data_IF_635737544514
#
_entry.id   IF_635737544514
#
_cell.length_a   1.000
_cell.length_b   1.000
_cell.length_c   1.000
_cell.angle_alpha   90.00
_cell.angle_beta   90.00
_cell.angle_gamma   90.00
#
_symmetry.space_group_name_H-M   'P 1'
#
loop_
_entity.id
_entity.type
_entity.pdbx_description
1 polymer ?
#
# COMPACT_ATOMS: atom_id res chain seq x y z
N UNK A 1 -63.51 -53.81 10.73
CA UNK A 1 -61.94 -54.18 11.03
C UNK A 1 -61.79 -54.40 8.92
N UNK A 2 -61.11 -53.65 8.20
CA UNK A 2 -61.18 -54.24 6.93
C UNK A 2 -59.45 -55.21 7.03
N UNK A 3 -59.99 -55.97 6.08
CA UNK A 3 -58.56 -56.79 5.67
C UNK A 3 -58.05 -56.46 4.64
N UNK A 4 -57.02 -55.71 4.43
CA UNK A 4 -56.17 -55.64 3.30
C UNK A 4 -55.54 -56.26 2.79
N UNK A 5 -55.53 -57.62 2.03
CA UNK A 5 -54.98 -58.47 1.30
C UNK A 5 -54.12 -57.69 0.28
N UNK A 6 -52.56 -57.76 0.69
CA UNK A 6 -52.20 -57.61 -0.62
C UNK A 6 -51.87 -58.96 -1.40
N UNK A 7 -52.24 -58.75 -2.59
CA UNK A 7 -51.87 -59.32 -3.83
C UNK A 7 -50.27 -59.18 -4.37
N UNK A 8 -49.50 -60.18 -4.67
CA UNK A 8 -47.92 -60.04 -4.98
C UNK A 8 -47.82 -60.29 -6.63
N UNK A 9 -48.44 -59.70 -7.55
CA UNK A 9 -47.95 -60.06 -8.84
C UNK A 9 -47.16 -58.50 -9.03
N UNK A 10 -45.88 -58.59 -8.51
CA UNK A 10 -45.10 -57.96 -8.99
C UNK A 10 -44.52 -58.02 -10.99
N UNK A 11 -45.07 -57.28 -11.31
CA UNK A 11 -44.88 -57.39 -12.93
C UNK A 11 -43.50 -56.91 -13.34
N UNK A 12 -42.82 -57.47 -14.11
CA UNK A 12 -41.27 -57.33 -14.83
C UNK A 12 -41.52 -55.50 -14.84
N UNK A 13 -42.86 -54.89 -15.98
CA UNK A 13 -42.89 -53.96 -15.85
C UNK A 13 -43.52 -52.47 -14.77
N UNK A 14 -43.40 -53.21 -14.09
CA UNK A 14 -43.46 -52.14 -12.49
C UNK A 14 -42.11 -51.55 -12.49
N UNK A 15 -41.23 -53.20 -12.02
CA UNK A 15 -39.70 -52.92 -11.81
C UNK A 15 -39.31 -51.25 -13.01
N UNK A 16 -39.66 -51.78 -13.83
CA UNK A 16 -38.65 -50.83 -15.24
C UNK A 16 -39.32 -49.48 -14.84
N UNK A 17 -40.31 -49.30 -14.37
CA UNK A 17 -41.34 -47.63 -14.44
C UNK A 17 -40.51 -47.12 -12.88
N UNK A 18 -40.59 -48.09 -12.15
CA UNK A 18 -39.74 -47.51 -10.83
C UNK A 18 -38.29 -47.39 -11.15
N UNK A 19 -37.77 -47.72 -12.10
CA UNK A 19 -36.25 -47.30 -12.14
C UNK A 19 -35.73 -46.01 -13.16
N UNK A 20 -37.11 -45.90 -13.52
CA UNK A 20 -36.94 -44.76 -14.64
C UNK A 20 -37.18 -43.76 -13.89
N UNK A 21 -38.13 -43.72 -13.11
CA UNK A 21 -38.64 -42.64 -12.28
C UNK A 21 -37.42 -42.17 -11.47
N UNK A 22 -36.87 -43.27 -10.76
CA UNK A 22 -35.71 -43.04 -9.95
C UNK A 22 -34.52 -42.33 -10.95
N UNK A 23 -34.23 -43.04 -12.06
CA UNK A 23 -33.42 -41.83 -12.69
C UNK A 23 -33.34 -40.72 -12.94
N UNK A 24 -34.62 -40.34 -13.09
CA UNK A 24 -35.35 -39.15 -13.43
C UNK A 24 -35.09 -38.18 -12.80
N UNK A 25 -35.80 -38.49 -11.39
CA UNK A 25 -35.16 -37.99 -9.97
C UNK A 25 -34.20 -37.38 -9.70
N UNK A 26 -33.30 -38.90 -9.82
CA UNK A 26 -31.36 -38.38 -9.85
C UNK A 26 -31.00 -37.08 -11.00
N UNK A 27 -31.42 -37.34 -12.10
CA UNK A 27 -31.04 -36.36 -13.31
C UNK A 27 -31.62 -34.86 -12.58
N UNK A 28 -32.84 -34.75 -12.04
CA UNK A 28 -32.79 -33.67 -11.52
C UNK A 28 -32.06 -32.92 -10.45
N UNK A 29 -31.91 -33.73 -9.37
CA UNK A 29 -31.10 -33.06 -8.13
C UNK A 29 -29.65 -32.84 -9.02
N UNK A 30 -29.26 -34.25 -9.93
CA UNK A 30 -27.75 -33.64 -10.65
C UNK A 30 -28.47 -31.87 -11.09
N UNK A 31 -29.25 -32.18 -11.98
CA UNK A 31 -29.31 -30.60 -12.83
C UNK A 31 -29.33 -29.44 -11.51
N UNK A 32 -30.22 -29.43 -10.79
CA UNK A 32 -30.38 -28.28 -9.80
C UNK A 32 -29.09 -28.06 -9.17
N UNK A 33 -28.24 -29.37 -8.66
CA UNK A 33 -27.05 -29.04 -8.06
C UNK A 33 -25.91 -28.36 -8.85
N UNK A 34 -26.12 -28.80 -10.18
CA UNK A 34 -25.43 -27.38 -11.37
C UNK A 34 -25.59 -26.53 -11.22
N UNK A 35 -26.99 -26.19 -11.61
CA UNK A 35 -28.05 -24.51 -11.68
C UNK A 35 -27.48 -23.79 -10.43
N UNK A 36 -27.09 -24.35 -8.99
CA UNK A 36 -26.89 -24.00 -7.98
C UNK A 36 -26.08 -23.29 -8.11
N UNK A 37 -24.79 -24.18 -8.74
CA UNK A 37 -23.11 -23.46 -8.65
C UNK A 37 -22.76 -22.99 -9.78
N UNK A 38 -24.09 -22.96 -10.98
CA UNK A 38 -23.60 -21.91 -11.58
C UNK A 38 -24.23 -20.18 -11.12
N UNK A 39 -25.42 -20.18 -11.02
CA UNK A 39 -25.23 -19.14 -10.07
C UNK A 39 -24.83 -18.61 -9.05
N UNK A 40 -24.09 -19.38 -8.34
CA UNK A 40 -23.15 -18.77 -7.27
C UNK A 40 -22.09 -18.40 -8.01
N UNK A 41 -21.87 -19.39 -9.20
CA UNK A 41 -20.41 -18.42 -9.82
C UNK A 41 -20.92 -16.81 -10.49
N UNK A 42 -22.01 -17.14 -11.31
CA UNK A 42 -22.65 -16.00 -12.03
C UNK A 42 -22.25 -14.37 -10.98
N UNK A 43 -22.77 -15.04 -9.46
CA UNK A 43 -22.75 -14.04 -8.65
C UNK A 43 -21.27 -13.69 -7.54
N UNK A 44 -20.58 -14.39 -7.79
CA UNK A 44 -18.90 -14.20 -7.30
C UNK A 44 -18.21 -13.55 -8.23
N UNK A 45 -18.37 -13.67 -9.32
CA UNK A 45 -17.69 -13.26 -10.58
C UNK A 45 -17.42 -11.91 -10.95
N UNK A 46 -18.31 -11.11 -10.63
CA UNK A 46 -18.35 -9.94 -10.54
C UNK A 46 -17.80 -9.08 -9.85
N UNK A 47 -17.98 -9.38 -8.24
CA UNK A 47 -17.38 -9.11 -7.15
C UNK A 47 -16.02 -9.69 -6.82
N UNK A 48 -15.48 -10.84 -7.49
CA UNK A 48 -14.29 -10.36 -7.78
C UNK A 48 -13.21 -9.30 -8.55
N UNK A 49 -14.40 -9.23 -9.80
CA UNK A 49 -13.73 -8.58 -10.56
C UNK A 49 -13.68 -6.95 -10.53
N UNK A 50 -15.11 -6.63 -9.50
CA UNK A 50 -14.90 -5.21 -8.87
C UNK A 50 -13.67 -4.88 -7.88
N UNK A 51 -13.37 -5.93 -6.98
CA UNK A 51 -12.41 -6.23 -5.84
C UNK A 51 -11.14 -5.94 -6.90
N UNK A 52 -10.63 -6.70 -8.26
CA UNK A 52 -9.53 -6.43 -8.51
C UNK A 52 -9.21 -5.17 -9.07
N UNK A 53 -10.52 -4.35 -9.71
CA UNK A 53 -11.05 -3.28 -10.30
C UNK A 53 -9.91 -2.17 -9.53
N UNK A 54 -11.22 -2.11 -7.69
CA UNK A 54 -10.75 -1.22 -6.88
C UNK A 54 -9.52 -1.08 -6.23
N UNK A 55 -8.50 -2.28 -5.86
CA UNK A 55 -7.17 -2.56 -5.58
C UNK A 55 -6.57 -2.01 -6.69
N UNK A 56 -6.84 -1.96 -7.77
CA UNK A 56 -5.74 -1.33 -9.21
C UNK A 56 -5.97 -0.05 -9.21
N UNK A 57 -6.96 0.90 -8.71
CA UNK A 57 -7.56 1.52 -8.55
C UNK A 57 -6.98 2.79 -7.00
N UNK A 58 -6.90 1.91 -6.19
CA UNK A 58 -5.64 2.63 -5.33
C UNK A 58 -4.50 2.54 -5.61
N UNK A 59 -3.96 1.33 -5.90
CA UNK A 59 -2.64 1.22 -6.83
C UNK A 59 -2.26 2.47 -7.69
N UNK A 60 -2.69 3.09 -8.64
CA UNK A 60 -3.12 3.80 -9.35
C UNK A 60 -2.84 5.27 -9.09
N UNK A 61 -3.88 5.43 -7.64
CA UNK A 61 -3.73 6.74 -6.50
C UNK A 61 -2.36 7.05 -6.22
N UNK A 62 -1.72 5.90 -6.05
CA UNK A 62 -0.04 6.13 -5.39
C UNK A 62 0.95 6.28 -6.35
N UNK A 63 0.53 5.71 -7.31
CA UNK A 63 1.52 6.20 -8.76
C UNK A 63 1.35 7.29 -8.90
N UNK A 64 0.01 8.00 -9.32
CA UNK A 64 -0.30 9.36 -9.60
C UNK A 64 0.13 10.65 -8.89
N UNK A 65 0.10 10.12 -7.49
CA UNK A 65 0.66 10.79 -6.34
C UNK A 65 2.27 11.18 -6.37
N UNK A 66 2.61 9.82 -6.61
CA UNK A 66 4.37 9.54 -6.44
C UNK A 66 4.88 10.42 -7.79
N UNK A 67 4.63 10.31 -8.87
CA UNK A 67 4.69 11.18 -10.14
C UNK A 67 4.50 12.75 -10.35
N UNK A 68 3.88 13.21 -9.05
CA UNK A 68 4.08 14.53 -8.78
C UNK A 68 5.37 14.75 -8.70
N UNK A 69 6.12 13.94 -7.90
CA UNK A 69 7.83 14.57 -7.62
C UNK A 69 8.90 14.68 -8.92
N UNK A 70 8.41 13.68 -10.03
CA UNK A 70 9.17 13.67 -10.73
C UNK A 70 8.22 15.07 -11.63
N UNK A 71 7.46 14.96 -12.20
CA UNK A 71 6.48 16.43 -12.57
C UNK A 71 6.76 17.61 -12.08
N UNK A 72 7.39 18.13 -10.76
CA UNK A 72 8.11 19.32 -10.49
C UNK A 72 9.55 19.47 -10.65
N UNK A 73 10.49 18.64 -10.70
CA UNK A 73 11.94 18.47 -10.96
C UNK A 73 12.13 20.04 -12.10
N UNK A 74 11.29 19.82 -13.10
CA UNK A 74 11.61 21.55 -14.11
C UNK A 74 11.51 22.79 -13.21
N UNK A 75 10.20 22.93 -12.23
CA UNK A 75 10.26 24.18 -11.02
C UNK A 75 11.49 24.13 -10.15
N UNK A 76 11.74 22.83 -9.49
CA UNK A 76 13.53 23.17 -8.84
C UNK A 76 14.35 23.47 -9.82
N UNK A 77 14.52 23.28 -10.86
CA UNK A 77 15.97 23.93 -11.72
C UNK A 77 15.40 25.06 -12.45
N UNK A 78 14.16 25.60 -12.40
CA UNK A 78 13.69 27.23 -12.84
C UNK A 78 13.82 27.80 -11.96
N UNK A 79 13.89 27.36 -10.61
CA UNK A 79 14.06 28.00 -9.11
C UNK A 79 15.79 28.47 -8.79
N UNK A 80 16.06 27.38 -9.16
CA UNK A 80 17.87 27.42 -8.96
C UNK A 80 18.77 28.17 -10.20
N UNK A 81 17.30 28.41 -11.05
CA UNK A 81 17.88 29.22 -12.47
C UNK A 81 17.62 30.66 -12.05
N UNK A 82 16.78 30.74 -11.69
CA UNK A 82 16.08 32.27 -11.35
C UNK A 82 16.77 33.30 -10.13
N UNK A 83 17.82 32.22 -9.04
CA UNK A 83 18.19 32.81 -8.28
C UNK A 83 19.85 33.20 -8.78
N UNK A 84 20.06 32.34 -9.75
CA UNK A 84 21.45 32.77 -10.54
C UNK A 84 21.59 33.77 -10.70
N UNK A 85 20.46 34.10 -11.65
CA UNK A 85 20.30 35.35 -11.97
C UNK A 85 19.78 36.71 -11.23
N UNK A 86 20.31 36.12 -10.32
CA UNK A 86 19.85 37.73 -8.89
C UNK A 86 18.44 38.05 -9.15
N UNK A 87 17.95 37.35 -8.88
CA UNK A 87 16.47 37.29 -8.31
C UNK A 87 16.46 37.10 -6.74
N UNK A 88 15.16 38.26 -6.26
CA UNK A 88 15.43 37.89 -4.95
C UNK A 88 15.16 36.75 -4.03
N UNK A 89 15.08 36.22 -3.03
CA UNK A 89 14.89 34.99 -2.55
C UNK A 89 13.11 34.49 -2.42
N UNK A 90 12.34 36.18 -1.94
CA UNK A 90 10.77 36.21 -2.25
C UNK A 90 10.38 35.83 -3.17
N UNK A 91 10.96 36.58 -4.67
CA UNK A 91 10.39 36.55 -6.00
C UNK A 91 10.38 34.63 -6.37
N UNK A 92 11.04 34.12 -6.45
CA UNK A 92 12.15 32.74 -6.54
C UNK A 92 11.38 31.94 -5.56
N UNK A 93 10.94 32.18 -4.25
CA UNK A 93 9.97 31.29 -3.51
C UNK A 93 8.52 31.46 -4.13
N UNK A 94 8.04 32.70 -4.35
CA UNK A 94 6.62 32.80 -4.69
C UNK A 94 6.22 32.14 -5.98
N UNK A 95 7.45 32.31 -7.13
CA UNK A 95 7.57 31.93 -7.95
C UNK A 95 7.15 30.10 -7.99
N UNK A 96 8.11 29.56 -7.56
CA UNK A 96 8.17 28.12 -7.21
C UNK A 96 6.47 27.60 -6.57
N UNK A 97 6.03 28.27 -5.48
CA UNK A 97 5.05 27.76 -5.14
C UNK A 97 3.44 28.04 -5.85
N UNK A 98 3.56 28.80 -6.71
CA UNK A 98 2.69 28.50 -7.84
C UNK A 98 2.67 28.09 -8.95
N UNK A 99 4.31 27.76 -9.16
CA UNK A 99 3.76 26.25 -9.95
C UNK A 99 4.01 25.23 -9.35
N UNK A 100 4.27 24.89 -8.02
CA UNK A 100 3.76 23.91 -7.38
C UNK A 100 2.34 23.43 -6.88
N UNK A 101 1.61 25.14 -6.68
CA UNK A 101 0.12 24.46 -6.77
C UNK A 101 -0.32 24.48 -7.84
N UNK A 102 0.13 24.64 -9.20
CA UNK A 102 -0.82 24.04 -10.53
C UNK A 102 -0.60 23.19 -11.23
N UNK A 103 0.57 22.23 -10.44
CA UNK A 103 1.44 21.27 -10.13
C UNK A 103 0.21 19.98 -9.41
N UNK A 104 -0.17 20.68 -8.68
CA UNK A 104 -1.21 20.00 -7.75
C UNK A 104 -2.60 19.76 -8.08
N UNK A 105 -2.98 21.07 -8.86
CA UNK A 105 -4.24 21.12 -9.44
C UNK A 105 -4.10 20.41 -10.32
N UNK A 106 -3.46 19.60 -11.42
CA UNK A 106 -2.96 19.03 -12.64
C UNK A 106 -3.02 17.65 -12.53
N UNK A 107 -2.14 17.06 -10.81
CA UNK A 107 -2.27 15.62 -11.03
C UNK A 107 -3.87 15.42 -10.12
N UNK A 108 -4.06 16.39 -9.19
CA UNK A 108 -5.57 16.13 -8.40
C UNK A 108 -6.52 16.14 -9.51
N UNK A 109 -7.12 16.92 -10.72
CA UNK A 109 -7.66 16.61 -11.57
C UNK A 109 -7.18 15.02 -12.02
N UNK A 110 -6.37 14.53 -12.54
CA UNK A 110 -6.20 13.03 -13.05
C UNK A 110 -6.71 12.20 -11.56
N UNK A 111 -6.75 12.52 -10.65
CA UNK A 111 -7.43 11.49 -9.87
C UNK A 111 -8.75 11.35 -10.07
N UNK A 112 -9.35 12.61 -10.46
CA UNK A 112 -10.51 12.57 -10.37
C UNK A 112 -11.09 12.18 -12.05
N UNK A 113 -10.41 12.00 -12.89
CA UNK A 113 -10.47 12.12 -14.37
C UNK A 113 -10.81 10.27 -14.52
N UNK A 114 -9.67 9.84 -13.54
CA UNK A 114 -9.45 8.03 -13.69
C UNK A 114 -10.52 7.58 -12.99
N UNK A 115 -11.72 8.55 -12.22
CA UNK A 115 -12.57 7.75 -11.47
C UNK A 115 -12.35 6.79 -10.25
N UNK A 116 -11.10 6.95 -9.59
CA UNK A 116 -10.89 5.94 -8.86
C UNK A 116 -11.55 6.51 -7.71
N UNK A 117 -12.16 7.28 -7.36
CA UNK A 117 -13.16 7.53 -5.83
C UNK A 117 -14.40 7.11 -6.00
N UNK A 118 -15.22 6.37 -7.36
CA UNK A 118 -16.30 6.01 -7.94
C UNK A 118 -16.19 4.42 -8.02
N UNK A 119 -14.90 3.95 -7.96
CA UNK A 119 -14.73 2.84 -8.51
C UNK A 119 -15.52 1.64 -7.48
N UNK A 120 -16.05 1.78 -6.45
CA UNK A 120 -16.76 1.30 -5.12
C UNK A 120 -17.89 1.30 -5.51
N UNK A 121 -18.42 1.97 -7.08
CA UNK A 121 -20.04 1.76 -7.05
C UNK A 121 -20.72 0.76 -7.40
N UNK A 122 -20.05 0.10 -8.10
CA UNK A 122 -20.34 -1.70 -8.74
C UNK A 122 -20.32 -2.81 -6.79
N UNK A 123 -19.52 -2.13 -6.45
CA UNK A 123 -19.69 -2.97 -5.46
C UNK A 123 -20.75 -2.76 -3.92
N UNK A 124 -20.87 -1.68 -4.29
CA UNK A 124 -22.43 -0.79 -3.17
C UNK A 124 -23.62 -2.19 -3.45
N UNK A 125 -23.57 -2.82 -3.90
CA UNK A 125 -24.87 -3.86 -4.25
C UNK A 125 -24.51 -4.92 -2.85
N UNK A 126 -23.00 -5.51 -2.76
CA UNK A 126 -22.73 -6.99 -2.51
C UNK A 126 -22.03 -6.91 -0.86
N UNK A 127 -21.36 -5.79 -0.12
CA UNK A 127 -20.79 -6.07 1.35
C UNK A 127 -21.10 -4.50 1.61
N UNK A 128 -21.61 -4.28 2.32
CA UNK A 128 -21.29 -2.83 3.10
C UNK A 128 -20.15 -2.63 4.01
N UNK A 129 -19.22 -3.65 4.35
CA UNK A 129 -17.48 -3.73 4.79
C UNK A 129 -16.76 -3.22 4.21
N UNK A 130 -16.72 -3.88 3.06
CA UNK A 130 -15.72 -3.43 1.90
C UNK A 130 -16.23 -1.84 1.41
N UNK A 131 -16.95 -1.54 1.57
CA UNK A 131 -17.26 -0.04 1.45
C UNK A 131 -16.70 0.66 2.40
N UNK A 132 -16.78 0.29 3.32
CA UNK A 132 -16.37 1.00 4.77
C UNK A 132 -14.46 1.05 4.64
N UNK A 133 -14.26 0.06 4.58
CA UNK A 133 -12.59 -0.03 4.18
C UNK A 133 -12.41 0.87 2.73
N UNK A 134 -12.89 0.99 1.62
CA UNK A 134 -12.16 1.34 0.70
C UNK A 134 -12.28 3.10 0.85
N UNK A 135 -13.57 3.61 1.59
CA UNK A 135 -13.88 5.24 1.80
C UNK A 135 -12.60 5.49 2.84
N UNK A 136 -12.36 4.63 3.60
CA UNK A 136 -11.60 5.04 5.00
C UNK A 136 -10.01 4.65 3.87
N UNK A 137 -9.28 4.17 3.07
CA UNK A 137 -8.40 4.13 2.68
C UNK A 137 -8.34 5.31 1.91
N UNK A 138 -9.08 5.78 0.82
CA UNK A 138 -9.67 6.60 0.15
C UNK A 138 -9.43 8.19 0.63
N UNK A 139 -10.19 7.93 2.02
CA UNK A 139 -10.17 9.21 3.10
C UNK A 139 -8.57 10.00 3.66
N UNK A 140 -7.82 8.35 4.06
CA UNK A 140 -6.45 8.17 4.38
C UNK A 140 -5.26 9.13 2.68
N UNK A 141 -5.31 7.94 2.04
CA UNK A 141 -4.42 8.19 0.40
C UNK A 141 -4.61 10.05 0.58
N UNK A 142 -5.82 10.70 0.76
CA UNK A 142 -6.38 11.74 0.13
C UNK A 142 -5.61 12.96 1.67
N UNK A 143 -5.58 12.46 2.63
CA UNK A 143 -5.04 13.06 4.06
C UNK A 143 -3.43 13.07 3.79
N UNK A 144 -2.88 11.59 3.28
CA UNK A 144 -1.51 11.70 3.26
C UNK A 144 -1.39 12.61 2.18
N UNK A 145 -1.60 12.85 0.83
CA UNK A 145 -1.48 13.93 0.15
C UNK A 145 -1.57 14.95 0.41
N UNK A 146 -2.71 15.54 1.16
CA UNK A 146 -2.41 17.01 1.62
C UNK A 146 -1.36 17.32 2.52
N UNK A 147 -1.02 16.33 3.21
CA UNK A 147 0.11 16.79 4.40
C UNK A 147 1.59 16.78 3.56
N UNK A 148 1.45 15.55 2.66
CA UNK A 148 2.81 15.98 1.88
C UNK A 148 3.18 16.97 0.81
N UNK A 149 2.11 17.50 0.50
CA UNK A 149 2.10 18.48 -0.07
C UNK A 149 2.52 19.84 0.32
N UNK A 150 1.51 19.96 2.13
CA UNK A 150 1.83 20.92 2.39
C UNK A 150 3.38 21.01 3.16
N UNK A 151 4.20 19.49 3.52
CA UNK A 151 5.31 19.67 3.43
C UNK A 151 6.82 19.96 2.37
N UNK A 152 5.83 19.82 1.28
CA UNK A 152 6.90 19.90 0.31
C UNK A 152 6.55 21.27 0.34
N UNK A 153 5.72 22.65 0.62
CA UNK A 153 5.63 23.92 0.47
C UNK A 153 6.79 24.98 1.58
N UNK A 154 6.61 23.80 2.61
CA UNK A 154 7.20 24.48 3.89
C UNK A 154 8.80 24.10 3.79
N UNK A 155 8.93 22.96 3.41
CA UNK A 155 10.33 22.12 3.23
C UNK A 155 11.21 22.80 2.14
N UNK A 156 10.47 23.45 1.03
CA UNK A 156 11.53 23.74 -0.04
C UNK A 156 11.34 25.09 -0.16
N UNK A 157 10.59 26.08 0.88
CA UNK A 157 10.52 27.58 1.31
C UNK A 157 11.85 27.37 2.36
N UNK A 158 12.01 26.27 3.32
CA UNK A 158 12.97 26.60 4.08
C UNK A 158 14.33 26.54 3.61
N UNK A 159 14.57 25.83 2.44
CA UNK A 159 15.88 25.54 1.61
C UNK A 159 15.93 26.82 0.59
N UNK A 160 15.03 27.36 0.02
CA UNK A 160 15.15 28.82 -0.51
C UNK A 160 15.55 29.81 0.88
N UNK A 161 15.39 29.64 1.92
CA UNK A 161 15.78 30.77 3.15
C UNK A 161 16.64 30.72 3.97
N UNK A 162 17.18 29.05 3.63
CA UNK A 162 18.86 28.93 3.96
C UNK A 162 19.50 29.19 2.82
N UNK A 163 19.86 29.80 1.79
CA UNK A 163 20.41 29.97 1.11
C UNK A 163 21.20 31.34 0.89
N UNK A 164 22.50 30.94 1.43
CA UNK A 164 23.18 32.15 1.26
C UNK A 164 23.81 32.18 -0.02
N UNK A 165 24.05 34.25 0.16
CA UNK A 165 24.96 34.55 -1.02
C UNK A 165 26.41 34.34 -0.84
N UNK A 166 27.45 34.12 -2.18
CA UNK A 166 26.59 34.24 -2.93
C UNK A 166 26.44 33.26 -3.90
N UNK A 167 25.49 33.41 -4.59
CA UNK A 167 24.43 32.05 -5.15
C UNK A 167 24.81 31.32 -6.21
N UNK A 168 25.36 30.09 -6.24
CA UNK A 168 26.10 29.45 -7.03
C UNK A 168 24.92 28.30 -7.39
N UNK A 169 25.48 28.34 -8.89
CA UNK A 169 24.40 28.06 -9.74
C UNK A 169 24.58 26.12 -9.10
N UNK A 170 23.10 25.58 -8.83
CA UNK A 170 23.16 24.09 -8.70
C UNK A 170 23.15 23.91 -6.92
N UNK A 171 23.84 24.68 -6.61
CA UNK A 171 23.75 24.36 -4.51
C UNK A 171 21.97 24.33 -3.79
N UNK A 172 21.00 25.47 -4.68
CA UNK A 172 19.80 25.38 -4.27
C UNK A 172 18.79 24.38 -4.99
N UNK A 173 19.33 24.00 -5.99
CA UNK A 173 18.54 23.01 -7.24
C UNK A 173 18.77 21.55 -6.43
N UNK A 174 20.39 21.42 -5.99
CA UNK A 174 20.40 20.35 -5.25
C UNK A 174 19.46 20.07 -4.02
N UNK A 175 19.81 21.02 -2.91
CA UNK A 175 18.83 20.86 -1.89
C UNK A 175 17.43 20.84 -2.28
N UNK A 176 16.99 21.36 -2.78
CA UNK A 176 15.35 21.21 -3.57
C UNK A 176 14.91 19.54 -4.22
N UNK A 177 16.09 19.02 -4.59
CA UNK A 177 16.28 18.04 -5.17
C UNK A 177 16.20 16.53 -4.24
N UNK A 178 16.76 17.02 -3.50
CA UNK A 178 17.45 16.00 -1.91
C UNK A 178 16.07 15.82 -1.16
N UNK A 179 14.90 17.24 -0.96
CA UNK A 179 14.22 17.63 -0.48
C UNK A 179 13.28 16.82 -1.21
N UNK A 180 13.09 16.48 -2.28
CA UNK A 180 11.62 16.26 -3.16
C UNK A 180 11.98 14.55 -3.31
N UNK A 181 12.87 14.21 -3.40
CA UNK A 181 13.37 12.69 -3.23
C UNK A 181 12.90 12.13 -2.03
N UNK A 182 13.27 12.70 -0.46
CA UNK A 182 12.74 12.42 0.44
C UNK A 182 11.51 12.20 0.56
N UNK A 183 10.52 13.95 0.45
CA UNK A 183 9.46 13.18 0.56
C UNK A 183 8.62 12.34 0.12
N UNK A 184 8.97 11.88 -1.85
CA UNK A 184 8.78 10.81 -2.08
C UNK A 184 8.58 9.96 -1.95
N UNK A 185 9.80 9.39 -1.23
CA UNK A 185 10.12 7.98 -0.47
C UNK A 185 9.21 7.71 0.96
N UNK A 186 8.94 8.58 1.26
CA UNK A 186 8.33 8.65 2.68
C UNK A 186 6.55 9.04 1.83
N UNK A 187 6.35 9.55 1.22
CA UNK A 187 5.32 9.66 0.59
C UNK A 187 4.50 7.88 0.19
N UNK A 188 5.10 7.41 -0.61
CA UNK A 188 5.46 6.19 -1.23
C UNK A 188 4.99 4.80 -0.34
N UNK A 189 6.17 5.15 0.80
CA UNK A 189 5.82 4.01 1.83
C UNK A 189 4.56 4.30 2.95
N UNK A 190 4.09 5.65 3.42
CA UNK A 190 3.11 6.18 3.72
C UNK A 190 1.76 5.35 2.66
N UNK A 191 1.74 5.42 1.71
CA UNK A 191 0.33 5.08 0.47
C UNK A 191 0.64 3.59 0.50
N UNK A 192 1.41 2.61 1.12
CA UNK A 192 1.84 1.38 1.00
C UNK A 192 1.14 0.68 1.93
N UNK A 193 1.46 1.65 3.64
CA UNK A 193 0.67 1.60 4.93
C UNK A 193 -0.55 1.08 4.72
N UNK A 194 -1.08 2.41 3.88
CA UNK A 194 -2.51 2.63 3.86
C UNK A 194 -3.61 1.52 2.82
N UNK A 195 -2.71 1.24 1.72
CA UNK A 195 -3.25 0.37 0.51
C UNK A 195 -3.19 -1.20 0.68
N UNK A 196 -1.76 -1.40 1.65
CA UNK A 196 -1.82 -2.88 2.36
C UNK A 196 -2.67 -3.93 2.36
N UNK A 197 -3.32 -3.11 4.31
CA UNK A 197 -4.20 -3.66 4.95
C UNK A 197 -5.29 -3.85 3.46
N UNK A 198 -5.82 -2.74 3.04
CA UNK A 198 -7.07 -3.38 2.20
C UNK A 198 -6.92 -4.23 0.88
N UNK A 199 -5.09 -4.47 0.61
CA UNK A 199 -5.24 -5.43 -0.17
C UNK A 199 -5.23 -6.86 0.06
N UNK A 200 -5.01 -6.84 1.14
CA UNK A 200 -4.51 -7.63 2.10
C UNK A 200 -6.39 -8.72 2.38
N UNK A 201 -7.17 -8.10 2.76
CA UNK A 201 -8.60 -8.49 3.01
C UNK A 201 -9.06 -8.49 1.20
N UNK A 202 -8.94 -7.55 0.91
CA UNK A 202 -9.61 -8.27 -0.93
C UNK A 202 -8.68 -9.12 -1.40
N UNK A 203 -8.08 -9.90 -1.35
CA UNK A 203 -7.08 -11.04 -1.46
C UNK A 203 -7.94 -12.46 -0.57
N UNK A 204 -8.63 -12.08 0.82
CA UNK A 204 -9.20 -13.12 1.25
C UNK A 204 -10.83 -13.43 0.35
N UNK A 205 -11.32 -12.18 -0.17
CA UNK A 205 -12.39 -12.42 -0.72
C UNK A 205 -12.13 -12.77 -2.40
N UNK A 206 -10.92 -12.60 -2.81
CA UNK A 206 -11.03 -13.23 -4.28
C UNK A 206 -10.51 -14.95 -4.38
N UNK A 207 -10.05 -15.15 -3.07
CA UNK A 207 -9.36 -16.86 -2.44
C UNK A 207 -10.68 -17.69 -2.52
N UNK A 208 -11.47 -16.48 -1.63
CA UNK A 208 -12.99 -17.56 -1.33
C UNK A 208 -13.83 -18.28 -1.89
N UNK A 209 -14.37 -19.41 -1.32
CA UNK A 209 -15.35 -20.00 -2.92
C UNK A 209 -17.05 -19.06 -2.91
N UNK A 210 -17.01 -19.30 -4.34
CA UNK A 210 -18.22 -19.34 -4.53
C UNK A 210 -19.58 -19.15 -3.46
N UNK A 211 -19.05 -20.04 -3.09
CA UNK A 211 -20.59 -20.15 -2.07
C UNK A 211 -20.34 -19.50 -0.95
N UNK A 212 -19.24 -19.26 -0.18
CA UNK A 212 -18.67 -18.17 0.67
C UNK A 212 -19.07 -17.00 0.47
N UNK A 213 -18.84 -16.37 -1.19
CA UNK A 213 -18.88 -15.12 -1.46
C UNK A 213 -20.60 -14.60 -1.26
N UNK A 214 -21.20 -15.76 -2.20
CA UNK A 214 -22.92 -15.33 -2.21
C UNK A 214 -23.36 -15.21 -0.77
N UNK A 215 -22.84 -16.66 0.31
CA UNK A 215 -23.73 -16.56 2.00
C UNK A 215 -22.74 -15.29 2.57
N UNK A 216 -21.89 -14.20 2.01
CA UNK A 216 -21.27 -13.50 2.87
C UNK A 216 -20.55 -13.90 4.09
N UNK A 217 -19.94 -15.12 4.35
CA UNK A 217 -19.04 -16.12 5.42
C UNK A 217 -17.82 -15.61 5.46
N UNK A 218 -17.67 -14.66 5.03
CA UNK A 218 -15.71 -14.35 4.94
C UNK A 218 -16.05 -13.43 5.62
N UNK A 219 -14.56 -13.60 6.95
CA UNK A 219 -14.04 -12.12 7.56
C UNK A 219 -13.30 -10.95 6.85
N UNK A 220 -14.14 -10.50 6.72
CA UNK A 220 -13.39 -9.04 6.55
C UNK A 220 -13.28 -8.36 7.66
N UNK A 221 -11.64 -7.69 8.14
CA UNK A 221 -11.62 -7.28 9.08
C UNK A 221 -12.50 -5.61 8.96
N UNK A 222 -12.55 -4.82 10.36
CA UNK A 222 -13.32 -3.37 10.21
C UNK A 222 -12.13 -3.08 10.20
N UNK A 223 -12.30 -1.73 9.69
CA UNK A 223 -11.25 -0.66 9.49
C UNK A 223 -11.08 -0.16 10.56
N UNK A 224 -11.64 0.05 11.97
CA UNK A 224 -10.61 0.65 13.19
C UNK A 224 -9.93 -0.42 13.44
N UNK A 225 -9.97 -1.51 13.40
CA UNK A 225 -9.02 -2.75 13.12
C UNK A 225 -7.61 -2.51 12.81
N UNK A 226 -8.05 -2.75 11.52
CA UNK A 226 -6.43 -2.71 10.31
C UNK A 226 -6.02 -1.13 10.89
N UNK A 227 -6.45 0.25 10.95
CA UNK A 227 -5.90 1.39 10.56
C UNK A 227 -5.75 2.14 12.07
N UNK A 228 -6.43 1.58 13.12
CA UNK A 228 -5.84 2.02 14.16
C UNK A 228 -3.99 2.26 15.26
N UNK A 229 -3.42 0.92 14.42
CA UNK A 229 -2.14 0.90 14.93
C UNK A 229 -1.22 1.84 13.58
N UNK A 230 -2.01 2.00 12.69
CA UNK A 230 -0.86 3.07 11.56
C UNK A 230 -1.11 4.45 11.79
N UNK A 231 -2.08 4.73 12.82
CA UNK A 231 -2.39 6.23 13.13
C UNK A 231 -1.24 6.71 14.23
N UNK A 232 -0.86 5.83 15.02
CA UNK A 232 0.12 6.43 15.74
C UNK A 232 1.56 6.44 15.20
N UNK A 233 2.26 5.11 14.34
CA UNK A 233 3.23 5.48 13.59
C UNK A 233 3.14 6.70 12.41
N UNK A 234 2.25 7.04 11.92
CA UNK A 234 2.61 7.93 10.98
C UNK A 234 2.66 9.11 11.80
N UNK A 235 2.24 8.99 12.47
CA UNK A 235 2.38 10.61 13.49
C UNK A 235 3.97 10.35 13.96
N UNK A 236 4.55 9.77 14.46
CA UNK A 236 5.93 9.72 14.68
C UNK A 236 6.75 9.75 13.68
N UNK A 237 6.45 9.36 12.53
CA UNK A 237 7.47 9.29 11.38
C UNK A 237 7.18 10.59 10.82
N UNK A 238 5.66 11.54 10.81
CA UNK A 238 5.92 12.75 10.56
C UNK A 238 6.84 13.88 12.13
N UNK A 239 6.57 13.74 12.85
CA UNK A 239 7.31 14.36 13.90
C UNK A 239 9.09 13.97 13.69
N UNK A 240 9.22 13.03 13.31
CA UNK A 240 10.28 12.29 13.30
C UNK A 240 11.18 13.15 11.98
N UNK A 241 10.95 13.31 10.75
CA UNK A 241 10.83 14.17 9.89
C UNK A 241 10.52 15.33 9.79
N UNK A 242 9.84 15.93 10.76
CA UNK A 242 10.36 17.49 11.45
C UNK A 242 11.28 17.86 12.19
N UNK A 243 11.53 17.00 12.79
CA UNK A 243 12.88 16.51 13.46
C UNK A 243 14.27 16.42 13.19
N UNK A 244 14.23 15.34 11.87
CA UNK A 244 15.35 14.88 11.28
C UNK A 244 15.78 16.45 10.49
N UNK A 245 15.69 16.99 9.72
CA UNK A 245 15.52 18.21 9.12
C UNK A 245 16.25 19.42 10.33
N UNK A 246 16.64 19.01 11.55
CA UNK A 246 17.06 19.97 12.53
C UNK A 246 18.14 19.09 12.81
N UNK A 247 18.39 17.58 12.45
CA UNK A 247 20.12 17.59 12.71
C UNK A 247 20.51 16.18 11.77
N UNK A 248 21.58 16.21 10.43
CA UNK A 248 21.97 15.26 9.49
C UNK A 248 22.78 14.08 10.76
N UNK A 249 22.52 14.26 12.18
CA UNK A 249 23.62 13.67 12.92
C UNK A 249 22.69 12.47 13.50
N UNK A 250 21.54 12.57 13.66
CA UNK A 250 20.48 11.89 14.89
C UNK A 250 20.14 10.45 13.84
N UNK A 251 20.03 10.16 13.08
CA UNK A 251 19.77 9.02 12.56
C UNK A 251 20.33 7.81 13.55
N UNK A 252 21.16 8.12 13.53
CA UNK A 252 22.43 6.67 14.52
C UNK A 252 21.62 6.59 15.54
N UNK A 253 20.98 7.49 16.02
CA UNK A 253 20.42 7.31 17.62
C UNK A 253 19.04 7.09 17.69
N UNK A 254 18.33 6.92 16.69
CA UNK A 254 16.70 5.97 16.58
C UNK A 254 17.05 5.05 16.32
N UNK A 255 17.85 3.78 15.96
CA UNK A 255 18.38 2.29 15.78
C UNK A 255 18.52 2.05 17.46
N UNK A 256 18.58 2.55 18.07
CA UNK A 256 18.50 2.07 19.98
C UNK A 256 17.76 2.46 20.38
N UNK A 257 16.59 3.40 19.79
CA UNK A 257 15.29 3.32 20.71
C UNK A 257 14.60 2.70 20.02
N UNK A 258 14.73 1.85 19.26
CA UNK A 258 13.70 0.96 18.56
C UNK A 258 13.78 -0.26 18.92
N UNK A 259 14.40 -0.42 20.49
CA UNK A 259 14.20 -2.33 20.99
C UNK A 259 12.86 -2.22 21.55
N UNK A 260 12.44 -3.64 21.16
CA UNK A 260 11.08 -4.03 21.62
C UNK A 260 10.44 -4.02 22.80
N UNK A 261 9.20 -3.40 22.99
CA UNK A 261 8.16 -3.80 23.78
C UNK A 261 7.76 -4.94 23.77
N UNK A 262 7.31 -5.92 24.36
CA UNK A 262 7.20 -7.27 24.13
C UNK A 262 5.55 -7.27 23.61
N UNK A 263 5.11 -7.64 22.92
CA UNK A 263 3.89 -7.83 22.27
C UNK A 263 3.60 -9.14 21.35
N UNK A 264 3.23 -10.14 21.72
CA UNK A 264 2.74 -11.31 20.94
C UNK A 264 1.72 -11.32 19.65
N UNK A 265 1.65 -11.41 18.43
CA UNK A 265 0.67 -11.55 17.66
C UNK A 265 1.28 -10.15 16.76
N UNK A 266 1.60 -10.83 15.30
CA UNK A 266 2.10 -10.30 14.19
C UNK A 266 4.06 -9.62 14.49
N UNK A 267 4.75 -10.25 14.29
CA UNK A 267 6.18 -10.37 13.91
C UNK A 267 6.87 -10.60 12.47
N UNK A 268 5.79 -10.64 11.37
CA UNK A 268 6.31 -10.78 9.96
C UNK A 268 6.10 -8.97 9.47
N UNK A 269 5.64 -8.31 9.12
CA UNK A 269 6.13 -6.71 8.41
C UNK A 269 7.46 -6.02 9.48
N UNK A 270 6.86 -6.37 10.76
CA UNK A 270 7.54 -5.00 11.76
C UNK A 270 9.18 -5.70 11.47
N UNK A 271 9.58 -6.63 11.62
CA UNK A 271 11.08 -7.13 11.07
C UNK A 271 12.21 -6.72 10.11
N UNK A 272 10.52 -7.30 8.78
CA UNK A 272 11.29 -6.60 7.47
C UNK A 272 11.11 -4.61 7.54
N UNK A 273 10.48 -4.01 7.82
CA UNK A 273 10.38 -2.49 7.90
C UNK A 273 11.80 -2.33 9.00
N UNK A 274 11.89 -2.74 9.80
CA UNK A 274 13.28 -2.71 10.92
C UNK A 274 14.26 -2.84 10.31
N UNK A 275 14.45 -3.98 9.13
CA UNK A 275 15.40 -4.42 7.99
C UNK A 275 16.02 -3.34 7.08
N UNK A 276 14.68 -2.30 6.63
CA UNK A 276 14.97 -1.91 5.31
C UNK A 276 15.14 -0.45 6.23
N UNK A 277 14.52 -0.12 7.45
CA UNK A 277 15.43 0.96 7.92
C UNK A 277 16.95 1.10 8.22
N UNK A 278 17.26 -0.25 8.88
CA UNK A 278 18.70 -0.93 9.19
C UNK A 278 19.77 -0.55 7.84
N UNK A 279 19.04 -1.32 6.67
CA UNK A 279 19.86 -1.70 5.75
C UNK A 279 19.96 -0.11 4.93
N UNK A 280 19.18 0.75 5.07
CA UNK A 280 19.14 2.55 4.63
C UNK A 280 20.14 3.15 5.84
N UNK A 281 20.67 2.74 6.91
CA UNK A 281 21.42 3.10 7.99
C UNK A 281 22.51 3.04 7.96
N UNK A 282 22.77 1.53 7.67
CA UNK A 282 23.78 1.32 7.93
C UNK A 282 25.00 1.00 5.95
N UNK A 283 24.47 1.18 5.15
CA UNK A 283 25.01 1.08 3.76
C UNK A 283 24.70 1.76 3.24
N UNK A 284 23.69 3.08 3.16
CA UNK A 284 23.85 4.58 2.32
C UNK A 284 24.05 4.35 0.88
N UNK A 285 23.09 4.09 -0.26
CA UNK A 285 23.88 4.12 -1.58
C UNK A 285 24.43 5.37 -1.83
N UNK A 286 26.11 4.21 -1.84
CA UNK A 286 27.14 5.39 -1.91
C UNK A 286 27.03 5.00 -4.13
N UNK A 287 26.73 6.44 -4.42
CA UNK A 287 27.22 5.83 -5.79
C UNK A 287 28.45 7.08 -5.56
N UNK A 288 29.68 6.00 -6.05
CA UNK A 288 30.83 6.27 -6.46
C UNK A 288 31.17 6.95 -7.54
N UNK A 289 31.19 8.21 -7.94
CA UNK A 289 32.40 8.77 -8.83
C UNK A 289 33.54 8.21 -8.48
N UNK A 290 34.16 7.22 -9.50
CA UNK A 290 35.36 6.94 -9.28
C UNK A 290 35.88 5.18 -8.64
N UNK A 291 35.70 4.59 -9.08
CA UNK A 291 37.19 3.22 -9.30
C UNK A 291 37.71 2.80 -8.02
N UNK A 292 37.26 1.41 -7.37
CA UNK A 292 38.05 0.52 -7.06
C UNK A 292 36.83 -0.72 -6.90
N UNK A 293 37.39 -2.22 -7.37
CA UNK A 293 36.57 -3.27 -6.55
C UNK A 293 37.40 -3.54 -5.85
N UNK A 294 36.96 -3.98 -4.57
CA UNK A 294 37.05 -4.74 -3.37
C UNK A 294 35.86 -5.88 -3.80
N UNK A 295 37.00 -7.30 -3.54
CA UNK A 295 36.06 -8.28 -3.42
C UNK A 295 34.79 -8.90 -3.03
N UNK A 296 33.65 -9.29 -3.11
CA UNK A 296 32.58 -9.30 -2.22
C UNK A 296 32.91 -10.83 -1.04
N UNK A 297 34.27 -11.55 -1.38
CA UNK A 297 34.70 -12.16 -0.59
C UNK A 297 35.34 -12.18 1.04
N UNK A 298 35.79 -10.63 0.98
CA UNK A 298 36.17 -9.90 2.54
C UNK A 298 35.02 -10.26 3.44
N UNK A 299 34.06 -10.20 3.28
CA UNK A 299 32.54 -9.71 4.26
C UNK A 299 31.82 -10.43 4.94
N UNK A 300 32.11 -11.71 3.89
CA UNK A 300 31.60 -12.76 4.64
C UNK A 300 32.57 -13.49 5.01
N UNK A 301 34.19 -13.19 4.72
CA UNK A 301 35.10 -14.36 6.01
C UNK A 301 34.58 -13.22 7.33
N UNK A 302 34.41 -11.72 7.24
CA UNK A 302 34.72 -10.80 8.23
C UNK A 302 33.23 -11.40 9.39
N UNK A 303 32.15 -11.53 8.95
CA UNK A 303 30.73 -12.13 9.38
C UNK A 303 31.36 -13.41 10.30
N UNK A 304 31.88 -14.56 9.41
CA UNK A 304 31.62 -15.86 9.97
C UNK A 304 32.49 -15.30 11.23
N UNK A 305 33.86 -14.79 11.08
CA UNK A 305 34.47 -14.55 12.46
C UNK A 305 33.88 -13.99 13.23
N UNK A 306 33.12 -13.00 13.09
CA UNK A 306 32.30 -12.12 14.27
C UNK A 306 31.24 -13.10 14.80
N UNK A 307 30.75 -14.28 14.39
CA UNK A 307 29.47 -15.11 14.79
C UNK A 307 30.35 -16.19 15.39
N UNK A 308 31.54 -16.53 15.08
CA UNK A 308 32.50 -17.25 15.64
C UNK A 308 32.78 -16.85 17.36
N UNK A 309 33.65 -15.86 17.23
CA UNK A 309 33.83 -15.16 18.43
C UNK A 309 32.66 -14.53 19.34
N UNK A 310 31.40 -14.76 19.35
CA UNK A 310 30.25 -14.54 19.75
C UNK A 310 29.73 -15.64 20.59
N UNK A 311 29.63 -16.60 19.98
CA UNK A 311 28.96 -18.37 19.88
C UNK A 311 30.22 -18.58 21.11
N UNK A 312 31.47 -18.56 21.66
CA UNK A 312 32.70 -18.68 22.81
C UNK A 312 32.00 -17.76 23.72
N UNK A 313 31.38 -16.70 23.76
CA UNK A 313 31.62 -15.70 24.46
C UNK A 313 30.15 -16.18 25.94
N UNK A 314 29.85 -16.78 25.28
CA UNK A 314 27.81 -17.48 25.74
C UNK A 314 28.17 -18.72 26.47
N UNK A 315 29.01 -19.33 26.88
CA UNK A 315 29.51 -20.36 27.84
C UNK A 315 30.54 -20.33 28.59
N UNK A 316 31.30 -18.80 29.25
CA UNK A 316 31.65 -18.54 30.31
C UNK A 316 30.84 -18.44 31.32
#
# INVERSE_FOLDING_TARGET
MGNFTINPEITVGNILTVGTILISMISILISWGKDRRLRQKEYATPIRQSIGIIAAKLERWKEISISFFENIQPFLTDADVMLSKGETLEAVRDDLWRSLVEARAKYSQQILDENIETAYAELHGYDPRIRKLFVEAINRLRSTDKTMFNLVLELTQKDIQITEEPYISAKLGNSLRETCNSLRSISSALMDLIIDPFQREMEVVLNAKDSEIVRKKFNVSTPSVLFSLDRRSLQIDIELLKSHRLTRRNARNLLTMCEPMPSPIFSGGKKEFANILKTLADDPPQFLIGSRRIGKESLIEQIKKKIQSDESSEKI
#
